data_IF_916652677604
#
_entry.id   IF_916652677604
#
_cell.length_a   1.000
_cell.length_b   1.000
_cell.length_c   1.000
_cell.angle_alpha   90.00
_cell.angle_beta   90.00
_cell.angle_gamma   90.00
#
_symmetry.space_group_name_H-M   'P 1'
#
loop_
_entity.id
_entity.type
_entity.pdbx_description
1 polymer ?
#
# COMPACT_ATOMS: atom_id res chain seq x y z
N UNK A 1 -1.98 11.75 -12.82
CA UNK A 1 -2.11 11.97 -11.71
C UNK A 1 -0.93 10.94 -11.33
N UNK A 2 0.29 11.81 -10.53
CA UNK A 2 1.61 10.96 -10.10
C UNK A 2 1.85 10.26 -9.23
N UNK A 3 2.49 9.21 -9.10
CA UNK A 3 1.74 7.48 -8.04
C UNK A 3 2.62 8.71 -7.06
N UNK A 4 1.90 8.04 -5.67
CA UNK A 4 3.32 8.44 -4.60
C UNK A 4 2.80 7.56 -3.57
N UNK A 5 4.11 7.22 -2.09
CA UNK A 5 3.42 6.47 -0.92
C UNK A 5 3.97 7.62 -0.21
N UNK A 6 3.60 6.66 1.25
CA UNK A 6 3.83 7.23 2.38
C UNK A 6 3.11 6.78 3.73
N UNK A 7 3.70 7.42 4.77
CA UNK A 7 3.46 6.96 5.81
C UNK A 7 3.27 7.87 7.44
N UNK A 8 2.18 7.88 7.81
CA UNK A 8 1.79 8.85 8.87
C UNK A 8 2.96 8.42 10.17
N UNK A 9 3.09 9.08 11.35
CA UNK A 9 3.45 9.12 12.29
C UNK A 9 3.00 10.21 13.65
N UNK A 10 2.40 9.32 14.23
CA UNK A 10 2.28 9.98 15.60
C UNK A 10 3.05 9.29 17.02
N UNK A 11 3.34 10.35 17.70
CA UNK A 11 4.14 10.06 19.14
C UNK A 11 3.16 9.80 19.74
N UNK A 12 3.33 8.76 21.17
CA UNK A 12 2.34 8.67 22.36
C UNK A 12 2.63 10.07 23.12
N UNK A 13 1.07 10.26 23.46
CA UNK A 13 1.22 11.74 24.47
C UNK A 13 0.79 12.52 23.55
N UNK A 14 0.29 12.69 21.83
CA UNK A 14 0.41 13.50 20.79
C UNK A 14 0.77 14.53 20.87
N UNK A 15 2.04 14.40 20.58
CA UNK A 15 3.41 16.16 21.16
C UNK A 15 3.57 15.93 19.56
N UNK A 16 3.79 15.33 18.68
CA UNK A 16 4.27 15.35 17.22
C UNK A 16 3.68 14.67 16.25
N UNK A 17 2.95 15.21 15.25
CA UNK A 17 2.88 15.07 14.15
C UNK A 17 4.00 14.50 13.31
N UNK A 18 3.85 13.77 12.22
CA UNK A 18 4.87 13.76 10.98
C UNK A 18 4.43 12.86 10.13
N UNK A 19 4.60 13.16 8.81
CA UNK A 19 4.49 12.85 7.25
C UNK A 19 5.39 12.49 6.69
N UNK A 20 6.04 11.29 6.45
CA UNK A 20 6.98 11.49 5.66
C UNK A 20 6.10 10.16 4.26
N UNK A 21 6.71 10.97 3.01
CA UNK A 21 5.86 10.35 1.69
C UNK A 21 7.45 10.64 0.76
N UNK A 22 6.95 10.05 -0.53
CA UNK A 22 7.28 9.96 -1.53
C UNK A 22 7.07 9.78 -3.23
N UNK A 23 7.33 10.57 -3.87
CA UNK A 23 7.17 10.18 -5.61
C UNK A 23 8.79 9.00 -5.22
N UNK A 24 8.58 8.66 -7.07
CA UNK A 24 9.70 8.30 -8.12
C UNK A 24 11.23 9.28 -7.82
N UNK A 25 10.51 10.80 -7.77
CA UNK A 25 12.02 11.95 -8.33
C UNK A 25 11.86 12.67 -7.17
N UNK A 26 11.38 12.38 -6.22
CA UNK A 26 11.39 13.02 -4.52
C UNK A 26 10.66 12.36 -3.49
N UNK A 27 11.48 12.54 -2.35
CA UNK A 27 11.16 12.00 -0.63
C UNK A 27 11.25 13.59 0.22
N UNK A 28 10.01 13.77 0.87
CA UNK A 28 9.64 14.81 1.62
C UNK A 28 9.03 14.11 2.92
N UNK A 29 9.77 14.99 3.75
CA UNK A 29 9.31 14.60 5.19
C UNK A 29 9.12 16.45 5.90
N UNK A 30 7.94 15.89 6.31
CA UNK A 30 7.18 16.85 7.43
C UNK A 30 6.60 16.96 8.95
N UNK A 31 7.10 17.52 9.57
CA UNK A 31 6.95 17.59 10.91
C UNK A 31 6.25 18.66 11.48
N UNK A 32 5.44 19.05 12.71
CA UNK A 32 4.90 19.39 13.11
C UNK A 32 4.98 19.25 15.04
N UNK A 33 5.21 20.31 15.54
CA UNK A 33 5.46 19.81 17.12
C UNK A 33 5.68 21.22 18.00
N UNK A 34 5.32 21.21 18.55
CA UNK A 34 5.73 22.95 20.28
C UNK A 34 6.48 22.50 19.76
N UNK A 35 7.90 23.70 20.25
CA UNK A 35 9.36 23.65 20.49
C UNK A 35 9.59 23.47 22.02
N UNK A 36 8.53 23.90 22.71
CA UNK A 36 8.71 23.39 24.21
C UNK A 36 8.28 21.46 24.46
N UNK A 37 7.62 21.28 23.50
CA UNK A 37 6.76 20.06 23.78
C UNK A 37 5.29 19.90 24.24
N UNK A 38 4.68 20.84 24.49
CA UNK A 38 3.23 20.85 24.53
C UNK A 38 2.81 19.91 23.67
N UNK A 39 1.00 19.14 24.27
CA UNK A 39 0.30 18.75 23.39
C UNK A 39 -0.32 19.18 22.89
N UNK A 40 -0.62 18.45 21.55
CA UNK A 40 -1.62 18.73 20.37
C UNK A 40 -2.35 17.92 20.40
N UNK A 41 -3.62 18.11 21.46
CA UNK A 41 -4.36 16.84 21.35
C UNK A 41 -5.57 16.63 20.16
N UNK A 42 -5.44 17.01 19.04
CA UNK A 42 -5.82 16.83 17.73
C UNK A 42 -4.99 16.68 16.55
N UNK A 43 -3.91 16.57 16.84
CA UNK A 43 -2.80 16.73 15.95
C UNK A 43 -2.52 15.05 15.94
N UNK A 44 -2.23 14.80 14.74
CA UNK A 44 -1.98 13.47 13.73
C UNK A 44 -1.27 13.71 12.92
N UNK A 45 -0.41 12.58 12.49
CA UNK A 45 0.37 12.57 11.32
C UNK A 45 -0.42 12.60 9.69
N UNK A 46 -1.79 12.26 9.65
CA UNK A 46 -2.26 12.23 9.05
C UNK A 46 -3.75 13.37 8.57
N UNK A 47 -3.49 14.32 9.79
CA UNK A 47 -4.03 15.63 9.70
C UNK A 47 -3.08 16.89 9.11
N UNK A 48 -2.43 17.50 9.65
CA UNK A 48 -1.48 18.74 9.23
C UNK A 48 -0.50 18.47 8.45
N UNK A 49 0.08 17.59 8.66
CA UNK A 49 1.54 17.12 7.89
C UNK A 49 1.35 16.28 6.62
N UNK A 50 0.24 15.64 6.70
CA UNK A 50 0.18 15.11 5.31
C UNK A 50 -0.33 15.86 4.35
N UNK A 51 -1.25 17.17 4.79
CA UNK A 51 -1.35 18.18 3.84
C UNK A 51 -0.61 19.03 3.92
N UNK A 52 0.36 19.71 4.34
CA UNK A 52 1.68 20.59 4.19
C UNK A 52 1.91 19.82 2.80
N UNK A 53 2.69 18.11 3.07
CA UNK A 53 3.55 17.59 2.25
C UNK A 53 2.53 17.68 1.36
N UNK A 54 1.90 17.05 1.29
CA UNK A 54 0.94 17.20 -0.15
C UNK A 54 0.64 18.95 -0.93
N UNK A 55 0.35 19.58 -0.47
CA UNK A 55 0.97 21.14 -0.98
C UNK A 55 2.29 21.76 -1.31
N UNK A 56 3.35 20.91 -0.25
CA UNK A 56 4.61 21.06 -0.65
C UNK A 56 5.58 20.45 -2.46
N UNK A 57 4.86 19.30 -2.32
CA UNK A 57 4.94 18.54 -3.64
C UNK A 57 4.32 18.51 -4.93
N UNK A 58 2.96 19.48 -4.93
CA UNK A 58 2.56 20.46 -5.79
C UNK A 58 3.07 21.64 -6.04
N UNK A 59 3.93 22.17 -5.58
CA UNK A 59 4.68 23.35 -5.86
C UNK A 59 6.19 23.12 -6.06
N UNK A 60 6.84 21.65 -5.63
CA UNK A 60 8.38 22.03 -5.73
C UNK A 60 8.36 20.86 -6.92
N UNK A 61 7.36 19.83 -7.39
CA UNK A 61 7.07 18.81 -8.36
C UNK A 61 6.46 19.69 -9.94
N UNK A 62 7.00 19.47 -10.84
CA UNK A 62 6.44 19.84 -12.02
C UNK A 62 5.30 19.68 -12.24
N UNK A 63 4.44 19.98 -13.05
CA UNK A 63 2.90 19.52 -13.65
C UNK A 63 2.45 18.34 -14.16
N UNK A 64 3.73 17.92 -15.18
CA UNK A 64 3.40 17.20 -15.99
C UNK A 64 3.49 15.68 -14.80
N UNK A 65 2.67 14.44 -15.85
CA UNK A 65 3.30 13.17 -15.22
C UNK A 65 4.35 13.07 -14.83
N UNK A 66 5.16 12.72 -13.88
CA UNK A 66 6.77 12.52 -13.49
C UNK A 66 6.47 10.75 -14.03
N UNK A 67 7.81 10.17 -13.60
CA UNK A 67 8.12 9.32 -12.97
C UNK A 67 7.25 8.07 -12.83
N UNK A 68 6.82 6.89 -13.03
CA UNK A 68 6.57 5.97 -12.39
C UNK A 68 7.12 5.32 -11.57
N UNK A 69 6.73 4.56 -10.37
CA UNK A 69 7.46 3.50 -9.23
C UNK A 69 7.85 2.16 -10.57
N UNK A 70 9.10 1.90 -10.35
CA UNK A 70 9.79 1.19 -11.21
C UNK A 70 9.19 -0.48 -10.86
N UNK A 71 8.59 -1.40 -11.82
CA UNK A 71 8.34 -2.45 -11.69
C UNK A 71 9.64 -3.65 -10.47
N UNK A 72 8.66 -4.61 -9.71
CA UNK A 72 9.84 -4.92 -8.79
C UNK A 72 11.03 -6.02 -9.92
N UNK A 73 11.50 -6.30 -9.51
CA UNK A 73 13.37 -6.71 -10.10
C UNK A 73 12.99 -8.25 -9.89
N UNK A 74 13.33 -8.88 -11.19
CA UNK A 74 13.36 -10.39 -11.22
C UNK A 74 13.34 -11.23 -10.22
N UNK A 75 14.00 -10.83 -9.22
CA UNK A 75 13.97 -11.81 -8.00
C UNK A 75 12.27 -11.63 -6.35
N UNK A 76 11.70 -10.86 -7.49
CA UNK A 76 10.34 -10.67 -6.50
C UNK A 76 9.39 -11.36 -7.31
N UNK A 77 8.64 -11.74 -6.58
CA UNK A 77 7.42 -12.53 -7.60
C UNK A 77 6.13 -11.99 -7.27
N UNK A 78 5.05 -12.09 -7.80
CA UNK A 78 3.09 -11.85 -7.62
C UNK A 78 2.82 -12.81 -7.02
N UNK A 79 2.08 -13.13 -6.52
CA UNK A 79 1.28 -13.86 -5.51
C UNK A 79 0.16 -13.03 -5.33
N UNK A 80 -1.15 -13.99 -5.67
CA UNK A 80 -2.47 -13.79 -5.39
C UNK A 80 -2.29 -14.29 -3.78
N UNK A 81 -2.88 -12.98 -2.83
CA UNK A 81 -3.09 -13.41 -1.43
C UNK A 81 -4.49 -13.11 -1.01
N UNK A 82 -5.34 -13.74 -0.48
CA UNK A 82 -6.85 -13.55 0.83
C UNK A 82 -6.27 -12.14 1.39
N UNK A 83 -6.45 -11.16 1.73
CA UNK A 83 -6.56 -10.25 2.19
C UNK A 83 -7.37 -10.35 3.33
N UNK A 84 -8.08 -10.87 3.59
CA UNK A 84 -8.89 -11.52 5.11
C UNK A 84 -7.38 -12.57 5.91
N UNK A 85 -7.15 -13.38 5.61
CA UNK A 85 -6.44 -14.89 6.23
C UNK A 85 -5.01 -14.60 5.84
N UNK A 86 -4.71 -14.08 4.73
CA UNK A 86 -3.32 -14.16 4.38
C UNK A 86 -2.94 -15.10 3.92
N UNK A 87 -4.07 -15.80 3.07
CA UNK A 87 -3.50 -17.40 2.54
C UNK A 87 -3.43 -17.27 1.32
N UNK A 88 -2.98 -18.11 0.40
CA UNK A 88 -2.62 -17.88 -0.83
C UNK A 88 -4.24 -18.20 -1.54
N UNK A 89 -4.38 -17.45 -2.64
CA UNK A 89 -5.59 -17.52 -3.11
C UNK A 89 -6.53 -19.18 -3.48
N UNK A 90 -7.84 -19.05 -2.81
CA UNK A 90 -8.58 -20.04 -2.56
C UNK A 90 -9.74 -20.02 -3.25
N UNK A 91 -10.57 -20.92 -3.51
CA UNK A 91 -12.28 -20.53 -3.66
C UNK A 91 -12.84 -20.56 -2.29
N UNK A 92 -13.38 -19.02 -2.56
CA UNK A 92 -14.16 -18.90 -1.33
C UNK A 92 -13.94 -17.05 -0.56
N UNK A 93 -12.29 -17.11 -1.21
CA UNK A 93 -11.87 -15.66 -0.69
C UNK A 93 -12.67 -14.70 -1.34
N UNK A 94 -13.45 -13.66 -0.49
CA UNK A 94 -14.42 -12.46 -1.57
C UNK A 94 -13.16 -11.45 -1.85
N UNK A 95 -12.04 -11.29 -0.68
CA UNK A 95 -11.10 -10.34 -1.38
C UNK A 95 -9.71 -10.67 -1.09
N UNK A 96 -8.81 -10.78 -2.73
CA UNK A 96 -7.82 -11.51 -3.07
C UNK A 96 -7.13 -9.91 -3.83
N UNK A 97 -5.68 -9.65 -3.13
CA UNK A 97 -4.92 -9.09 -3.62
C UNK A 97 -3.55 -9.80 -4.37
N UNK A 98 -2.67 -9.10 -5.44
CA UNK A 98 -1.87 -9.10 -6.17
C UNK A 98 -0.77 -8.56 -4.79
N UNK A 99 0.08 -9.78 -4.31
CA UNK A 99 0.99 -8.84 -3.37
C UNK A 99 2.80 -9.38 -3.73
N UNK A 100 3.46 -9.34 -3.46
CA UNK A 100 5.10 -8.98 -3.87
C UNK A 100 5.80 -9.36 -3.09
N UNK A 101 6.83 -10.84 -3.08
CA UNK A 101 7.88 -11.55 -2.31
C UNK A 101 8.95 -11.80 -2.64
N UNK A 102 9.85 -11.28 -2.12
CA UNK A 102 11.14 -11.73 -2.56
C UNK A 102 11.36 -13.47 -2.65
N UNK A 103 11.44 -14.16 -3.99
CA UNK A 103 11.49 -15.24 -4.40
C UNK A 103 12.30 -16.36 -3.30
N UNK A 104 13.18 -15.92 -2.85
CA UNK A 104 13.98 -16.72 -1.37
C UNK A 104 13.54 -16.76 -0.42
N UNK A 105 12.38 -15.64 -0.07
CA UNK A 105 11.57 -16.06 1.21
C UNK A 105 10.54 -16.52 1.43
N UNK A 106 10.12 -16.33 0.06
CA UNK A 106 8.36 -17.15 -0.25
C UNK A 106 8.67 -18.56 -0.26
N UNK A 107 8.24 -19.19 0.79
CA UNK A 107 7.88 -20.47 1.25
C UNK A 107 6.28 -20.65 1.12
N UNK A 108 5.76 -22.15 0.61
CA UNK A 108 4.13 -21.54 0.27
C UNK A 108 3.76 -22.24 1.86
N UNK A 109 4.72 -22.85 2.88
CA UNK A 109 4.43 -22.77 4.38
C UNK A 109 4.34 -22.01 4.94
N UNK A 110 4.99 -20.84 4.60
CA UNK A 110 4.79 -19.47 5.30
C UNK A 110 3.16 -19.00 5.16
N UNK A 111 2.39 -19.29 3.96
CA UNK A 111 1.23 -19.33 3.63
C UNK A 111 -0.01 -20.04 4.07
N UNK A 112 0.56 -21.42 4.32
CA UNK A 112 0.11 -22.43 4.77
C UNK A 112 -0.36 -22.42 6.00
N UNK A 113 0.23 -21.56 6.78
CA UNK A 113 -0.57 -21.65 8.29
C UNK A 113 -1.69 -20.50 8.50
N UNK A 114 -1.61 -19.73 7.75
CA UNK A 114 -2.76 -18.61 7.81
C UNK A 114 -3.07 -17.76 8.99
N UNK A 115 -4.07 -17.64 9.16
CA UNK A 115 -4.19 -17.17 10.93
C UNK A 115 -4.70 -18.51 11.50
N UNK A 116 -4.79 -19.22 12.53
CA UNK A 116 -4.85 -20.62 13.25
C UNK A 116 -6.36 -21.47 12.33
N UNK A 117 -6.47 -22.24 11.60
CA UNK A 117 -7.71 -22.79 11.31
C UNK A 117 -8.19 -22.77 10.48
N UNK A 118 -6.93 -22.64 9.02
CA UNK A 118 -7.50 -23.15 7.46
C UNK A 118 -6.67 -23.91 6.83
N UNK A 119 -7.33 -24.96 6.12
CA UNK A 119 -6.38 -25.91 5.18
C UNK A 119 -6.18 -25.47 3.99
N UNK A 120 -4.58 -25.28 3.78
CA UNK A 120 -4.32 -25.36 2.07
C UNK A 120 -4.44 -26.88 1.30
N UNK A 121 -5.16 -26.60 0.27
CA UNK A 121 -4.72 -27.26 -0.27
C UNK A 121 -3.48 -27.63 -1.59
N UNK A 122 -3.36 -28.90 -1.42
CA UNK A 122 -1.46 -28.43 -2.68
C UNK A 122 -1.50 -28.73 -3.65
N UNK A 123 -2.44 -27.40 -4.52
CA UNK A 123 -2.48 -27.56 -5.79
C UNK A 123 -2.96 -25.89 -6.05
N UNK A 124 -2.14 -24.97 -5.82
CA UNK A 124 -1.83 -23.60 -6.31
C UNK A 124 -0.59 -23.59 -6.94
N UNK A 125 -0.82 -23.72 -8.21
CA UNK A 125 -0.19 -23.78 -9.40
C UNK A 125 0.11 -22.39 -9.66
N UNK A 126 1.61 -22.14 -9.54
CA UNK A 126 2.78 -21.39 -9.80
C UNK A 126 2.44 -20.82 -11.28
N UNK A 127 1.57 -19.58 -10.80
CA UNK A 127 1.17 -18.46 -12.21
C UNK A 127 2.45 -17.87 -11.97
N UNK A 128 3.69 -17.82 -12.54
CA UNK A 128 4.40 -17.14 -13.36
C UNK A 128 3.62 -16.15 -14.26
N UNK A 129 3.84 -14.97 -13.43
CA UNK A 129 2.70 -13.91 -14.32
C UNK A 129 3.87 -13.48 -15.17
N UNK A 130 3.60 -13.90 -16.91
CA UNK A 130 4.21 -13.40 -17.88
C UNK A 130 3.69 -11.87 -18.11
N UNK A 131 4.53 -11.07 -18.19
CA UNK A 131 4.42 -9.80 -18.59
C UNK A 131 3.63 -10.09 -19.96
N UNK A 132 2.55 -8.99 -19.98
CA UNK A 132 1.36 -8.92 -20.74
C UNK A 132 0.44 -9.55 -21.30
N UNK A 133 -0.09 -10.96 -20.34
CA UNK A 133 -0.83 -11.64 -20.52
C UNK A 133 -2.03 -11.46 -19.29
N UNK A 134 -2.89 -10.31 -19.31
CA UNK A 134 -4.33 -10.03 -19.26
C UNK A 134 -4.99 -11.46 -19.22
N UNK A 135 -4.84 -12.87 -19.24
CA UNK A 135 -5.99 -13.65 -19.52
C UNK A 135 -7.47 -13.13 -19.27
N UNK A 136 -8.49 -12.45 -19.52
CA UNK A 136 -9.50 -12.64 -19.35
C UNK A 136 -10.53 -13.05 -18.85
N UNK A 137 -11.34 -12.57 -18.13
CA UNK A 137 -12.51 -12.15 -17.49
C UNK A 137 -12.81 -13.12 -16.02
N UNK A 138 -12.68 -11.96 -15.49
CA UNK A 138 -13.87 -12.33 -14.07
C UNK A 138 -15.20 -12.41 -14.08
N UNK A 139 -15.86 -13.56 -14.20
CA UNK A 139 -17.57 -13.47 -13.80
C UNK A 139 -17.84 -13.19 -12.84
N UNK A 140 -18.63 -12.31 -12.48
CA UNK A 140 -19.35 -11.38 -11.57
C UNK A 140 -18.43 -9.96 -10.50
N UNK A 141 -18.20 -8.94 -11.32
CA UNK A 141 -18.84 -8.23 -10.13
C UNK A 141 -18.17 -7.93 -8.82
N UNK A 142 -16.94 -7.50 -9.10
CA UNK A 142 -16.20 -5.99 -7.89
C UNK A 142 -14.97 -5.98 -8.52
N UNK A 143 -15.25 -4.60 -9.15
CA UNK A 143 -14.74 -4.13 -10.21
C UNK A 143 -12.73 -3.96 -9.48
N UNK A 144 -11.62 -3.69 -10.39
CA UNK A 144 -10.18 -3.63 -9.90
C UNK A 144 -9.97 -2.59 -9.50
N UNK A 145 -10.82 -1.12 -9.32
CA UNK A 145 -10.67 0.06 -9.05
C UNK A 145 -10.51 -0.14 -6.91
N UNK A 146 -10.71 -0.86 -6.46
CA UNK A 146 -11.25 -0.63 -4.91
C UNK A 146 -9.86 -0.80 -4.21
N UNK A 147 -8.49 -0.78 -4.53
CA UNK A 147 -7.30 -0.92 -3.83
C UNK A 147 -7.26 0.72 -3.72
N UNK A 148 -7.09 1.02 -5.12
CA UNK A 148 -6.17 2.69 -5.11
C UNK A 148 -7.33 3.25 -4.94
N UNK A 149 -8.59 2.58 -5.05
CA UNK A 149 -9.58 3.86 -4.54
C UNK A 149 -9.84 3.87 -2.88
N UNK A 150 -9.36 2.58 -2.36
CA UNK A 150 -9.27 2.64 -0.71
C UNK A 150 -8.37 3.55 -0.52
N UNK A 151 -7.04 3.66 -1.09
CA UNK A 151 -6.09 4.66 -0.49
C UNK A 151 -6.19 6.12 -0.94
N UNK A 152 -6.73 6.09 -2.45
CA UNK A 152 -6.87 7.76 -2.64
C UNK A 152 -7.83 8.32 -1.80
N UNK A 153 -9.14 7.35 -1.68
CA UNK A 153 -10.63 7.39 -0.70
C UNK A 153 -10.05 7.91 0.56
N UNK A 154 -8.95 7.25 1.35
CA UNK A 154 -8.63 7.77 2.81
C UNK A 154 -7.80 9.20 2.56
N UNK A 155 -7.02 9.57 1.30
CA UNK A 155 -6.47 10.83 1.01
C UNK A 155 -7.48 11.94 0.67
N UNK A 156 -8.77 11.29 0.39
CA UNK A 156 -9.78 12.54 0.11
C UNK A 156 -10.75 12.47 1.14
N UNK A 157 -10.68 11.56 1.50
CA UNK A 157 -11.61 11.81 2.88
C UNK A 157 -11.32 12.55 3.98
N UNK A 158 -9.99 12.80 4.24
CA UNK A 158 -9.18 13.83 5.33
C UNK A 158 -9.31 14.79 4.77
N UNK A 159 -9.72 15.39 3.49
CA UNK A 159 -10.06 16.93 2.98
C UNK A 159 -11.41 18.26 3.64
#
# INVERSE_FOLDING_TARGET
>A
RRPAGGKTGTNDGPRDAWFIGFTPDLVAGVWVGHDNNEIMPYEAGGRTTARVWREFMRGALPPYDGETFPEPPEEYVGVRVCNLDGRLDYPGCPDVSLQYFRETEFTQDLFAQGIPGAVLQPRAERVRAKPGEVSAEPTNTASPHLFTQRLQNAFDESA
#
